data_IF_596397458186
#
_entry.id   IF_596397458186
#
_cell.length_a   1.000
_cell.length_b   1.000
_cell.length_c   1.000
_cell.angle_alpha   90.00
_cell.angle_beta   90.00
_cell.angle_gamma   90.00
#
_symmetry.space_group_name_H-M   'P 1'
#
loop_
_entity.id
_entity.type
_entity.pdbx_description
1 polymer ?
#
# COMPACT_ATOMS: atom_id res chain seq x y z
N UNK A 1 -98.27 -0.35 -18.06
CA UNK A 1 -97.72 -0.28 -19.56
C UNK A 1 -96.21 0.52 -19.12
N UNK A 2 -95.79 0.76 -18.32
CA UNK A 2 -94.17 1.68 -17.86
C UNK A 2 -93.18 0.74 -17.87
N UNK A 3 -93.21 -0.69 -17.33
CA UNK A 3 -92.85 -1.38 -16.82
C UNK A 3 -91.94 -2.18 -17.67
N UNK A 4 -92.28 -2.32 -18.88
CA UNK A 4 -91.66 -2.57 -20.38
C UNK A 4 -90.60 -1.68 -21.06
N UNK A 5 -91.11 -0.94 -20.80
CA UNK A 5 -90.11 0.68 -21.48
C UNK A 5 -88.60 0.35 -20.87
N UNK A 6 -88.89 -0.12 -19.20
CA UNK A 6 -87.65 0.65 -18.70
C UNK A 6 -86.75 -0.41 -18.83
N UNK A 7 -87.11 -2.27 -19.11
CA UNK A 7 -86.38 -3.17 -19.24
C UNK A 7 -85.48 -3.13 -20.69
N UNK A 8 -85.97 -2.82 -21.92
CA UNK A 8 -85.30 -2.08 -23.21
C UNK A 8 -84.49 -1.26 -22.83
N UNK A 9 -84.10 -0.04 -22.31
CA UNK A 9 -83.45 0.87 -21.96
C UNK A 9 -82.10 0.24 -21.19
N UNK A 10 -82.39 -0.71 -19.86
CA UNK A 10 -81.01 -1.22 -19.48
C UNK A 10 -80.30 -2.01 -20.34
N UNK A 11 -81.09 -2.59 -21.57
CA UNK A 11 -80.08 -3.69 -22.55
C UNK A 11 -79.68 -2.63 -23.43
N UNK A 12 -80.19 -2.03 -24.15
CA UNK A 12 -79.17 -1.37 -24.64
C UNK A 12 -77.75 0.06 -24.45
N UNK A 13 -78.23 0.31 -22.95
CA UNK A 13 -77.03 0.89 -22.32
C UNK A 13 -76.43 -0.30 -21.39
N UNK A 14 -76.09 -1.74 -21.04
CA UNK A 14 -75.42 -2.73 -21.14
C UNK A 14 -74.32 -2.94 -22.46
N UNK A 15 -74.95 -2.99 -23.88
CA UNK A 15 -74.53 -3.13 -25.06
C UNK A 15 -73.48 -2.11 -25.62
N UNK A 16 -73.68 -0.47 -24.82
CA UNK A 16 -72.77 0.12 -25.03
C UNK A 16 -71.68 0.43 -24.45
N UNK A 17 -71.38 -0.15 -23.02
CA UNK A 17 -70.74 -0.34 -21.83
C UNK A 17 -69.61 -0.97 -22.34
N UNK A 18 -70.10 -2.55 -22.85
CA UNK A 18 -69.22 -3.50 -23.26
C UNK A 18 -68.11 -3.58 -24.53
N UNK A 19 -69.07 -2.20 -25.29
CA UNK A 19 -67.91 -1.65 -26.76
C UNK A 19 -66.89 -0.94 -26.52
N UNK A 20 -66.92 -0.06 -25.18
CA UNK A 20 -66.12 1.05 -25.09
C UNK A 20 -65.16 0.23 -23.98
N UNK A 21 -65.42 -0.79 -23.22
CA UNK A 21 -64.60 -1.24 -22.23
C UNK A 21 -63.58 -1.79 -23.22
N UNK A 22 -63.34 -2.62 -24.60
CA UNK A 22 -62.35 -2.86 -25.35
C UNK A 22 -61.37 -1.93 -25.80
N UNK A 23 -62.11 -0.97 -26.04
CA UNK A 23 -60.91 0.36 -26.33
C UNK A 23 -60.31 0.84 -25.73
N UNK A 24 -60.54 0.62 -24.27
CA UNK A 24 -59.65 0.92 -22.99
C UNK A 24 -58.80 -0.19 -22.45
N UNK A 25 -58.38 -1.39 -23.40
CA UNK A 25 -57.96 -2.57 -22.77
C UNK A 25 -56.73 -2.83 -23.88
N UNK A 26 -56.68 -2.17 -25.59
CA UNK A 26 -55.90 -2.11 -26.60
C UNK A 26 -54.92 -0.99 -26.32
N UNK A 27 -55.24 0.14 -25.79
CA UNK A 27 -54.10 1.36 -25.21
C UNK A 27 -53.10 1.41 -24.51
N UNK A 28 -52.92 0.70 -24.20
CA UNK A 28 -51.84 0.12 -22.49
C UNK A 28 -50.76 -0.60 -22.61
N UNK A 29 -50.36 -1.25 -24.00
CA UNK A 29 -49.33 -1.39 -24.67
C UNK A 29 -47.98 -0.91 -25.14
N UNK A 30 -47.52 -0.48 -23.82
CA UNK A 30 -46.11 0.14 -23.31
C UNK A 30 -45.31 1.31 -24.45
N UNK A 31 -45.16 2.19 -23.90
CA UNK A 31 -44.19 3.18 -24.31
C UNK A 31 -42.96 2.66 -23.96
N UNK A 32 -41.85 2.50 -25.03
CA UNK A 32 -40.36 1.81 -25.23
C UNK A 32 -38.86 2.47 -24.00
N UNK A 33 -40.03 4.08 -23.57
CA UNK A 33 -39.01 4.80 -23.42
C UNK A 33 -38.49 4.39 -22.18
N UNK A 34 -38.99 3.38 -20.99
CA UNK A 34 -38.42 3.25 -19.35
C UNK A 34 -37.72 2.36 -19.57
N UNK A 35 -36.98 1.51 -20.96
CA UNK A 35 -36.00 0.26 -21.80
C UNK A 35 -34.52 0.82 -21.13
N UNK A 36 -34.59 1.72 -21.00
CA UNK A 36 -32.91 2.79 -20.65
C UNK A 36 -32.64 2.22 -19.03
N UNK A 37 -32.59 1.33 -18.48
CA UNK A 37 -32.03 1.00 -17.74
C UNK A 37 -30.20 1.09 -17.74
N UNK A 38 -30.35 2.26 -16.90
CA UNK A 38 -28.29 2.61 -17.23
C UNK A 38 -27.88 1.21 -16.79
N UNK A 39 -27.37 0.15 -17.55
CA UNK A 39 -25.92 -0.77 -16.59
C UNK A 39 -25.18 0.26 -16.03
N UNK A 40 -25.18 0.43 -15.09
CA UNK A 40 -24.16 0.72 -14.42
C UNK A 40 -23.02 -0.09 -13.78
N UNK A 41 -21.93 0.35 -14.67
CA UNK A 41 -20.71 0.04 -14.81
C UNK A 41 -20.49 -0.60 -13.51
N UNK A 42 -19.75 -2.05 -13.03
CA UNK A 42 -20.14 -3.11 -12.12
C UNK A 42 -19.30 -1.76 -10.90
N UNK A 43 -19.69 -1.03 -9.75
CA UNK A 43 -19.20 -0.51 -9.46
C UNK A 43 -18.62 -1.06 -8.02
N UNK A 44 -17.53 -1.56 -8.34
CA UNK A 44 -16.71 -1.66 -7.13
C UNK A 44 -16.96 -0.56 -6.09
N UNK A 45 -18.15 -1.30 -5.00
CA UNK A 45 -18.71 -1.08 -3.90
C UNK A 45 -17.17 -0.39 -2.58
N UNK A 46 -16.83 0.66 -2.25
CA UNK A 46 -16.07 0.84 -1.39
C UNK A 46 -16.53 -0.35 0.03
N UNK A 47 -17.25 -0.72 0.04
CA UNK A 47 -17.04 -1.98 0.97
C UNK A 47 -16.55 -3.37 0.91
N UNK A 48 -16.34 -3.14 -0.18
CA UNK A 48 -15.45 -4.74 -0.76
C UNK A 48 -13.98 -4.61 -0.56
N UNK A 49 -13.67 -3.99 0.65
CA UNK A 49 -11.90 -3.95 0.79
C UNK A 49 -11.98 -4.37 2.34
N UNK A 50 -10.69 -5.06 2.28
CA UNK A 50 -10.45 -6.13 3.00
C UNK A 50 -8.67 -5.45 3.74
N UNK A 51 -9.37 -4.62 4.79
CA UNK A 51 -7.87 -3.85 4.66
C UNK A 51 -7.03 -4.35 5.84
N UNK A 52 -5.72 -5.00 6.26
CA UNK A 52 -4.75 -5.49 6.80
C UNK A 52 -3.77 -4.52 7.06
N UNK A 53 -3.35 -4.20 8.46
CA UNK A 53 -2.26 -3.16 9.04
C UNK A 53 -1.48 -4.58 9.57
N UNK A 54 -0.11 -4.78 8.96
CA UNK A 54 0.90 -5.57 9.55
C UNK A 54 1.63 -4.89 9.97
N UNK A 55 2.32 -4.63 11.39
CA UNK A 55 3.41 -4.18 12.33
C UNK A 55 4.43 -5.57 12.25
N UNK A 56 5.60 -5.75 12.04
CA UNK A 56 6.70 -6.11 11.96
C UNK A 56 8.04 -5.77 12.56
N UNK A 57 7.85 -6.24 14.10
CA UNK A 57 9.55 -5.47 14.53
C UNK A 57 10.21 -6.91 14.43
N UNK A 58 11.72 -6.75 14.62
CA UNK A 58 13.01 -7.49 14.61
C UNK A 58 13.54 -6.94 15.44
N UNK A 59 14.33 -7.89 16.35
CA UNK A 59 14.76 -7.32 16.81
C UNK A 59 16.04 -8.63 17.02
N UNK A 60 17.36 -8.16 16.66
CA UNK A 60 18.57 -8.69 16.52
C UNK A 60 19.93 -8.13 17.32
N UNK A 61 20.55 -9.40 17.58
CA UNK A 61 21.51 -8.97 19.11
C UNK A 61 22.72 -8.38 17.81
N UNK A 62 23.29 -7.37 18.01
CA UNK A 62 24.07 -7.04 17.55
C UNK A 62 25.49 -7.47 17.32
N UNK A 63 26.13 -7.66 16.20
CA UNK A 63 27.00 -9.10 15.71
C UNK A 63 28.85 -8.15 15.39
N UNK A 64 28.94 -6.93 15.18
CA UNK A 64 30.00 -6.29 14.73
C UNK A 64 30.25 -4.86 15.65
N UNK A 65 31.44 -4.73 16.20
CA UNK A 65 31.91 -3.88 17.15
C UNK A 65 33.34 -3.17 16.05
N UNK A 66 33.02 -1.69 16.12
CA UNK A 66 34.23 -0.65 15.88
C UNK A 66 34.76 -0.37 16.80
N UNK A 67 36.48 0.10 16.94
CA UNK A 67 37.38 0.34 17.34
C UNK A 67 38.11 1.03 17.17
N UNK A 68 38.15 2.26 17.36
CA UNK A 68 39.42 3.51 16.77
C UNK A 68 40.21 3.69 17.74
N UNK A 69 41.52 3.19 17.32
CA UNK A 69 42.79 3.52 18.11
C UNK A 69 43.88 4.42 17.27
N UNK A 70 44.37 5.08 18.13
CA UNK A 70 45.17 6.34 18.00
C UNK A 70 46.75 6.43 18.05
N UNK A 71 47.60 6.04 17.71
CA UNK A 71 49.08 6.40 18.13
C UNK A 71 49.76 7.70 17.65
N UNK A 72 49.98 8.59 18.38
CA UNK A 72 50.71 9.47 18.51
C UNK A 72 52.26 9.61 19.08
N UNK A 73 53.23 10.05 18.31
CA UNK A 73 54.69 10.23 18.59
C UNK A 73 54.96 11.36 18.17
N UNK A 74 56.07 12.35 19.23
CA UNK A 74 57.06 13.17 19.00
C UNK A 74 58.01 13.09 19.18
N UNK A 75 59.03 13.56 18.53
CA UNK A 75 60.73 13.51 18.47
C UNK A 75 61.68 14.93 17.67
N UNK A 76 62.78 14.59 18.04
CA UNK A 76 63.82 15.92 18.00
C UNK A 76 63.73 16.02 16.47
N UNK A 77 63.17 15.22 16.03
CA UNK A 77 63.13 15.00 14.55
C UNK A 77 61.99 13.83 13.35
N UNK A 78 61.58 14.65 12.48
CA UNK A 78 60.44 14.34 11.66
C UNK A 78 60.75 12.49 12.02
N UNK A 79 61.67 12.29 11.10
CA UNK A 79 62.54 10.92 11.38
C UNK A 79 62.40 10.19 12.02
N UNK A 80 62.57 10.42 13.20
CA UNK A 80 62.36 9.86 14.66
C UNK A 80 61.17 9.40 14.87
N UNK A 81 60.42 10.44 14.98
CA UNK A 81 59.10 10.09 15.19
C UNK A 81 58.39 9.06 14.53
N UNK A 82 58.31 9.55 13.17
CA UNK A 82 57.78 7.93 12.22
C UNK A 82 58.49 6.79 12.40
N UNK A 83 59.62 6.81 12.66
CA UNK A 83 59.76 5.54 12.99
C UNK A 83 59.56 4.86 14.35
N UNK A 84 59.45 5.73 15.10
CA UNK A 84 58.63 5.31 16.95
C UNK A 84 57.33 4.83 16.07
N UNK A 85 56.82 5.71 15.51
CA UNK A 85 55.60 5.46 15.13
C UNK A 85 55.09 4.35 14.67
N UNK A 86 56.24 3.74 13.82
CA UNK A 86 55.98 2.56 12.74
C UNK A 86 56.44 1.14 13.65
N UNK A 87 57.22 1.32 13.94
CA UNK A 87 57.48 0.51 15.72
C UNK A 87 56.35 -0.26 16.56
N UNK A 88 55.70 1.06 17.25
CA UNK A 88 54.29 0.80 17.50
C UNK A 88 53.27 0.16 17.12
N UNK A 89 53.26 1.07 15.78
CA UNK A 89 51.72 0.17 14.90
C UNK A 89 52.44 -1.24 14.77
N UNK A 90 53.70 -1.33 14.51
CA UNK A 90 53.63 -3.20 14.16
C UNK A 90 53.48 -4.21 15.58
N UNK A 91 53.76 -3.68 16.66
CA UNK A 91 53.45 -4.27 17.73
C UNK A 91 52.44 -4.31 18.07
N UNK A 92 51.58 -3.33 17.25
CA UNK A 92 49.73 -3.63 18.11
C UNK A 92 49.43 -4.16 17.12
N UNK A 93 49.82 -4.40 15.95
CA UNK A 93 49.29 -5.33 14.66
C UNK A 93 49.72 -6.79 15.17
N UNK A 94 50.84 -7.18 15.50
CA UNK A 94 51.17 -7.73 16.20
C UNK A 94 50.05 -8.72 17.22
N UNK A 95 49.79 -8.00 18.42
CA UNK A 95 49.10 -7.83 19.19
C UNK A 95 47.47 -8.10 18.76
N UNK A 96 47.45 -7.54 17.81
CA UNK A 96 45.74 -7.74 17.13
C UNK A 96 45.57 -8.93 16.82
N UNK A 97 46.57 -9.17 15.89
CA UNK A 97 46.40 -10.97 15.22
C UNK A 97 46.58 -11.79 15.89
N UNK A 98 47.65 -12.00 17.65
CA UNK A 98 47.46 -12.92 18.05
C UNK A 98 46.30 -13.19 19.04
N UNK A 99 45.53 -11.99 19.34
CA UNK A 99 44.35 -12.18 19.74
C UNK A 99 42.81 -12.81 18.55
N UNK A 100 43.43 -13.06 17.62
CA UNK A 100 42.79 -13.33 16.30
C UNK A 100 41.89 -12.87 15.62
N UNK A 101 42.14 -11.44 15.93
CA UNK A 101 41.51 -10.29 14.63
C UNK A 101 42.35 -10.85 12.97
N UNK A 102 41.51 -11.10 12.28
CA UNK A 102 41.94 -11.08 10.70
C UNK A 102 42.56 -9.45 10.52
N UNK A 103 43.49 -9.89 9.73
CA UNK A 103 44.26 -8.53 9.01
C UNK A 103 43.05 -7.97 8.48
N UNK A 104 42.45 -8.35 7.45
CA UNK A 104 41.37 -7.97 6.61
C UNK A 104 40.70 -6.89 7.69
N UNK A 105 40.13 -7.01 8.99
CA UNK A 105 39.40 -5.99 9.55
C UNK A 105 39.88 -4.82 10.37
N UNK A 106 40.84 -5.26 10.11
CA UNK A 106 42.36 -3.77 10.45
C UNK A 106 42.40 -2.82 9.40
N UNK A 107 42.17 -1.31 9.59
CA UNK A 107 42.51 -0.60 8.24
C UNK A 107 43.21 0.46 9.15
N UNK A 108 43.84 1.40 8.66
CA UNK A 108 43.94 2.70 9.04
C UNK A 108 43.48 3.55 8.31
N UNK A 109 43.31 4.37 9.21
CA UNK A 109 41.99 5.89 8.62
C UNK A 109 42.73 7.12 8.41
N UNK A 110 43.58 7.60 9.30
CA UNK A 110 44.41 9.06 9.56
C UNK A 110 45.34 8.40 9.78
N UNK A 111 46.31 9.46 8.93
CA UNK A 111 48.03 9.63 9.24
C UNK A 111 47.94 11.12 8.99
N UNK A 112 48.43 11.82 10.20
CA UNK A 112 48.81 13.32 10.30
C UNK A 112 49.92 13.16 11.02
N UNK A 113 50.90 14.28 10.35
CA UNK A 113 52.30 15.03 10.71
C UNK A 113 52.35 15.97 11.43
N UNK A 114 52.41 16.63 12.22
CA UNK A 114 52.78 18.50 12.80
C UNK A 114 54.02 18.59 12.73
N UNK A 115 54.72 19.57 12.27
CA UNK A 115 56.14 20.44 12.25
C UNK A 115 56.31 21.09 13.67
#
# INVERSE_FOLDING_TARGET
MLKRVALVGIAIALILSLGMAAVWLWGQVASPAAAQGTDSAAGYSPNETITVVGQGSVSVEPDIATVSLGVETSGGTIGEAVAENQDIMESILSALEEVGIDSKDIQTMNYSIRL
#
